data_IF_092550370188
#
_entry.id   IF_092550370188
#
_cell.length_a   1.000
_cell.length_b   1.000
_cell.length_c   1.000
_cell.angle_alpha   90.00
_cell.angle_beta   90.00
_cell.angle_gamma   90.00
#
_symmetry.space_group_name_H-M   'P 1'
#
loop_
_entity.id
_entity.type
_entity.pdbx_description
1 polymer ?
#
# COMPACT_ATOMS: atom_id res chain seq x y z
N UNK A 1 -11.71 7.24 10.04
CA UNK A 1 -10.22 8.30 9.95
C UNK A 1 -9.54 7.08 10.65
N UNK A 2 -9.06 6.13 9.97
CA UNK A 2 -7.78 4.88 10.43
C UNK A 2 -6.42 5.68 10.72
N UNK A 3 -6.75 5.60 12.61
CA UNK A 3 -5.51 5.91 13.02
C UNK A 3 -4.49 4.26 13.61
N UNK A 4 -3.14 4.55 13.51
CA UNK A 4 -2.36 3.48 13.52
C UNK A 4 -1.26 4.01 14.92
N UNK A 5 -0.57 3.27 15.46
CA UNK A 5 0.59 3.63 16.37
C UNK A 5 1.84 3.11 15.86
N UNK A 6 2.64 3.79 15.80
CA UNK A 6 3.94 3.28 15.46
C UNK A 6 5.24 4.35 16.34
N UNK A 7 6.15 3.76 16.87
CA UNK A 7 7.39 4.15 17.26
C UNK A 7 6.68 5.36 18.31
N UNK A 8 5.47 4.39 19.23
CA UNK A 8 4.82 4.90 20.38
C UNK A 8 4.15 6.48 20.13
N UNK A 9 4.00 6.64 18.93
CA UNK A 9 3.07 7.68 18.46
C UNK A 9 1.70 7.24 17.86
N UNK A 10 0.97 7.82 18.06
CA UNK A 10 -0.40 7.68 17.38
C UNK A 10 -0.35 8.76 15.92
N UNK A 11 -0.18 8.34 14.70
CA UNK A 11 -0.15 8.44 13.59
C UNK A 11 -1.96 8.29 12.83
N UNK A 12 -2.67 9.49 12.08
CA UNK A 12 -3.90 9.25 11.47
C UNK A 12 -3.12 9.08 10.21
N UNK A 13 -3.58 7.75 9.56
CA UNK A 13 -2.95 7.34 7.89
C UNK A 13 -4.54 8.45 7.38
N UNK A 14 -3.99 9.38 5.58
CA UNK A 14 -4.42 9.57 4.88
C UNK A 14 -4.61 8.27 4.03
N UNK A 15 -5.80 8.21 3.10
CA UNK A 15 -5.96 7.45 2.15
C UNK A 15 -5.48 7.45 1.14
N UNK A 16 -4.45 6.83 -0.23
CA UNK A 16 -3.63 6.83 -1.16
C UNK A 16 -4.79 7.30 -2.02
N UNK A 17 -4.42 7.57 -3.37
CA UNK A 17 -4.72 8.06 -4.73
C UNK A 17 -5.45 6.69 -5.13
N UNK A 18 -6.48 6.47 -6.24
CA UNK A 18 -7.07 5.02 -6.50
C UNK A 18 -5.93 3.99 -7.28
N UNK A 19 -5.44 4.82 -8.70
CA UNK A 19 -4.16 4.60 -9.06
C UNK A 19 -3.28 3.52 -7.66
N UNK A 20 -2.83 4.12 -6.91
CA UNK A 20 -1.73 3.47 -6.06
C UNK A 20 -2.20 2.19 -5.70
N UNK A 21 -4.08 2.45 -5.48
CA UNK A 21 -4.33 1.17 -4.26
C UNK A 21 -4.32 -0.04 -5.28
N UNK A 22 -4.13 -0.54 -6.24
CA UNK A 22 -4.36 -1.24 -7.75
C UNK A 22 -2.51 -1.66 -7.83
N UNK A 23 -1.83 -0.91 -7.76
CA UNK A 23 -0.24 -1.19 -7.70
C UNK A 23 -0.73 -2.07 -6.21
N UNK A 24 -0.44 -1.18 -5.41
CA UNK A 24 -0.33 -1.97 -4.32
C UNK A 24 -1.03 -3.29 -3.93
N UNK A 25 -2.30 -3.74 -4.32
CA UNK A 25 -3.02 -4.49 -4.34
C UNK A 25 -2.14 -5.88 -5.02
N UNK A 26 -1.85 -5.56 -6.41
CA UNK A 26 -0.98 -6.44 -7.62
C UNK A 26 0.41 -6.75 -6.55
N UNK A 27 1.21 -5.83 -6.01
CA UNK A 27 2.18 -6.03 -5.32
C UNK A 27 2.34 -6.99 -3.96
N UNK A 28 0.57 -6.61 -3.00
CA UNK A 28 0.16 -7.48 -2.15
C UNK A 28 0.47 -9.13 -2.64
N UNK A 29 -0.14 -8.96 -3.63
CA UNK A 29 0.04 -10.19 -4.22
C UNK A 29 0.85 -11.64 -4.41
N UNK A 30 1.93 -10.40 -4.73
CA UNK A 30 3.74 -11.20 -5.07
C UNK A 30 4.95 -11.11 -3.54
N UNK A 31 4.50 -9.63 -3.50
CA UNK A 31 5.23 -9.14 -2.00
C UNK A 31 4.61 -8.73 -0.87
N UNK A 32 3.97 -9.47 -0.21
CA UNK A 32 3.45 -8.94 1.03
C UNK A 32 3.90 -8.18 2.30
N UNK A 33 5.05 -8.30 2.18
CA UNK A 33 5.85 -7.40 3.17
C UNK A 33 6.68 -5.76 2.67
N UNK A 34 6.75 -6.22 0.79
CA UNK A 34 6.58 -4.60 0.38
C UNK A 34 5.95 -4.03 0.41
N UNK A 35 4.69 -4.82 -0.10
CA UNK A 35 2.97 -3.84 0.22
C UNK A 35 3.09 -3.03 1.39
N UNK A 36 2.88 -4.07 2.07
CA UNK A 36 2.83 -3.32 3.62
C UNK A 36 3.60 -2.04 3.47
N UNK A 37 4.74 -2.11 3.68
CA UNK A 37 5.94 -1.35 4.25
C UNK A 37 5.23 -0.13 2.56
N UNK A 38 4.96 -0.37 1.65
CA UNK A 38 4.75 0.76 0.70
C UNK A 38 3.76 1.25 0.90
N UNK A 39 2.53 0.71 1.17
CA UNK A 39 0.87 1.06 1.98
C UNK A 39 1.47 2.17 3.25
N UNK A 40 2.25 1.61 3.72
CA UNK A 40 2.49 2.48 5.52
C UNK A 40 3.06 3.40 4.92
N UNK A 41 4.17 3.64 4.19
CA UNK A 41 5.25 4.99 4.33
C UNK A 41 4.20 5.92 2.82
N UNK A 42 3.00 5.79 2.02
CA UNK A 42 1.96 6.66 1.42
C UNK A 42 0.98 7.02 2.39
N UNK A 43 0.73 5.90 3.15
CA UNK A 43 -0.25 6.82 3.96
C UNK A 43 -0.35 7.54 5.43
N UNK A 44 1.19 7.35 5.31
CA UNK A 44 1.59 8.35 6.90
C UNK A 44 1.70 10.05 6.49
N UNK A 45 1.37 10.73 7.35
CA UNK A 45 1.36 12.40 7.08
C UNK A 45 3.20 12.44 6.70
N UNK A 46 3.37 13.57 5.66
CA UNK A 46 4.74 14.10 4.94
C UNK A 46 5.21 14.45 6.15
N UNK A 47 6.61 14.05 6.28
CA UNK A 47 7.54 14.34 7.28
C UNK A 47 7.68 13.05 8.47
N UNK A 48 6.87 12.10 8.03
CA UNK A 48 6.72 11.12 9.61
C UNK A 48 7.60 10.21 8.70
N UNK A 49 7.79 9.59 7.78
CA UNK A 49 9.05 8.96 6.97
C UNK A 49 9.74 10.17 5.96
N UNK A 50 10.59 10.09 5.89
CA UNK A 50 11.37 10.90 5.37
C UNK A 50 12.27 9.88 3.64
N UNK A 51 11.68 8.77 3.55
CA UNK A 51 11.53 7.67 2.02
C UNK A 51 10.66 8.84 1.12
N UNK A 52 9.56 9.19 1.75
CA UNK A 52 8.29 9.84 0.67
C UNK A 52 8.86 10.75 -0.15
N UNK A 53 9.76 11.58 -0.26
CA UNK A 53 9.74 12.33 -1.25
C UNK A 53 10.70 12.08 -2.71
N UNK A 54 11.22 10.69 -2.47
CA UNK A 54 12.36 10.21 -2.93
C UNK A 54 11.55 9.45 -4.01
N UNK A 55 10.58 8.70 -3.25
CA UNK A 55 10.03 7.80 -4.73
C UNK A 55 8.95 8.19 -5.44
N UNK A 56 8.21 9.55 -5.31
CA UNK A 56 7.23 10.06 -5.94
C UNK A 56 8.02 10.96 -6.95
N UNK A 57 9.46 11.43 -7.07
CA UNK A 57 10.62 12.20 -7.70
C UNK A 57 11.25 11.66 -8.64
N UNK A 58 11.51 10.05 -8.79
CA UNK A 58 12.44 9.58 -8.82
C UNK A 58 12.13 7.67 -9.90
N UNK A 59 10.84 7.99 -9.49
CA UNK A 59 9.78 6.90 -10.72
C UNK A 59 10.40 5.46 -9.62
N UNK A 60 10.37 5.17 -8.31
CA UNK A 60 11.51 4.11 -7.39
C UNK A 60 10.31 2.71 -7.60
N UNK A 61 10.53 1.72 -7.85
CA UNK A 61 9.26 0.53 -8.05
C UNK A 61 8.87 0.15 -6.65
N UNK A 62 7.70 0.07 -6.47
CA UNK A 62 6.76 0.18 -5.60
C UNK A 62 7.28 -0.74 -4.36
N UNK A 63 7.83 -2.03 -4.52
CA UNK A 63 8.31 -2.82 -4.12
C UNK A 63 9.49 -2.90 -3.38
N UNK A 64 10.53 -1.85 -4.16
CA UNK A 64 11.89 -1.38 -3.53
C UNK A 64 11.34 0.21 -2.20
N UNK A 65 10.49 1.18 -3.05
CA UNK A 65 9.60 1.66 -2.01
C UNK A 65 9.48 1.10 -0.61
N UNK A 66 9.15 -0.06 -0.64
CA UNK A 66 7.89 -0.84 0.48
C UNK A 66 9.09 -1.37 1.74
N UNK A 67 10.04 -1.60 0.85
CA UNK A 67 11.31 -2.27 1.70
C UNK A 67 11.67 -0.97 2.57
N UNK A 68 12.38 0.18 1.55
CA UNK A 68 12.95 1.29 2.25
C UNK A 68 12.14 2.16 3.36
N UNK A 69 10.74 2.15 3.29
CA UNK A 69 10.01 1.93 4.74
C UNK A 69 10.27 1.28 5.84
N UNK A 70 10.29 0.04 5.57
CA UNK A 70 10.49 -1.01 6.79
C UNK A 70 11.73 -1.36 7.24
N UNK A 71 13.20 -1.05 6.22
CA UNK A 71 14.34 -0.54 7.04
C UNK A 71 14.16 0.33 7.43
N UNK A 72 14.27 1.86 6.93
CA UNK A 72 13.88 3.05 7.88
C UNK A 72 13.01 3.18 9.39
N UNK A 73 11.93 2.35 9.49
CA UNK A 73 11.54 2.26 10.96
C UNK A 73 12.23 1.29 11.94
N UNK A 74 12.54 0.05 11.34
CA UNK A 74 13.82 -0.99 12.02
C UNK A 74 15.05 -0.54 12.35
N UNK A 75 15.64 1.01 11.36
CA UNK A 75 16.71 1.10 11.84
C UNK A 75 16.21 2.31 13.22
N UNK A 76 15.04 2.50 13.43
CA UNK A 76 14.53 3.20 14.61
C UNK A 76 14.56 2.87 15.83
N UNK A 77 14.68 1.21 15.93
CA UNK A 77 14.01 -0.08 17.05
C UNK A 77 12.78 -0.29 16.86
N UNK A 78 11.53 0.22 15.69
CA UNK A 78 10.57 -0.14 15.38
C UNK A 78 10.87 -1.49 16.13
N UNK A 79 9.86 -2.48 16.49
CA UNK A 79 9.60 -3.92 16.29
C UNK A 79 8.83 -4.13 15.14
N UNK A 80 9.88 -4.88 14.61
CA UNK A 80 9.15 -5.56 13.44
C UNK A 80 7.43 -6.02 13.15
N UNK A 81 7.00 -6.59 14.51
CA UNK A 81 5.72 -7.29 14.60
C UNK A 81 4.58 -5.76 14.58
N UNK A 82 5.44 -4.19 14.58
CA UNK A 82 4.93 -2.94 14.67
C UNK A 82 4.40 -2.46 13.18
N UNK A 83 5.74 -2.54 12.76
CA UNK A 83 5.68 -2.14 11.36
C UNK A 83 4.88 -2.74 10.32
N UNK A 84 4.72 -4.18 10.67
CA UNK A 84 4.00 -4.96 9.73
C UNK A 84 2.49 -5.10 10.26
N UNK A 85 2.09 -4.46 11.36
CA UNK A 85 0.52 -4.87 11.86
C UNK A 85 0.27 -3.12 11.49
N UNK A 86 0.98 -2.17 11.62
CA UNK A 86 1.06 -0.71 11.29
C UNK A 86 0.51 -0.35 9.31
N UNK A 87 1.50 -1.55 8.73
CA UNK A 87 1.71 -1.52 7.57
C UNK A 87 0.28 -2.45 6.87
N UNK A 88 -0.09 -3.51 7.33
CA UNK A 88 -1.60 -4.10 7.15
C UNK A 88 -2.70 -3.39 6.97
N UNK A 89 -2.76 -2.61 8.46
CA UNK A 89 -3.61 -1.58 8.55
C UNK A 89 -3.61 -0.40 7.59
N UNK A 90 -2.72 0.19 7.52
CA UNK A 90 -2.34 1.08 6.00
C UNK A 90 -2.51 0.35 4.57
N UNK A 91 -2.42 -0.92 4.15
CA UNK A 91 -2.79 -1.55 3.16
C UNK A 91 -4.36 -1.73 3.22
N UNK A 92 -5.05 -2.02 3.89
CA UNK A 92 -6.33 -2.85 4.26
C UNK A 92 -7.30 -0.89 3.87
N UNK A 93 -6.55 -0.02 4.77
CA UNK A 93 -7.28 1.49 4.46
C UNK A 93 -6.90 1.72 2.79
N UNK A 94 -5.75 1.73 1.70
CA UNK A 94 -5.22 2.04 0.65
C UNK A 94 -6.35 1.26 -0.23
N UNK A 95 -6.61 -0.45 -0.08
CA UNK A 95 -7.02 -1.09 -1.08
C UNK A 95 -8.60 -1.21 -0.77
N UNK A 96 -9.35 -0.76 0.62
CA UNK A 96 -10.75 -0.83 0.96
C UNK A 96 -11.52 0.03 -0.15
N UNK A 97 -11.35 1.34 -0.49
CA UNK A 97 -11.92 1.96 -1.66
C UNK A 97 -11.73 1.51 -3.22
N UNK A 98 -11.08 0.33 -3.29
CA UNK A 98 -10.96 0.01 -4.93
C UNK A 98 -11.34 -1.27 -4.85
N UNK A 99 -11.98 -1.97 -4.27
CA UNK A 99 -12.68 -3.78 -3.70
C UNK A 99 -14.27 -3.04 -4.88
N UNK A 100 -14.14 -3.08 -5.79
CA UNK A 100 -15.53 -3.32 -6.35
C UNK A 100 -15.08 -4.58 -7.35
N UNK A 101 -16.02 -5.35 -7.12
CA UNK A 101 -15.57 -6.67 -8.07
C UNK A 101 -15.39 -7.00 -8.73
N UNK A 102 -15.85 -6.23 -9.39
CA UNK A 102 -15.58 -5.83 -11.20
C UNK A 102 -14.35 -6.04 -11.68
N UNK A 103 -13.44 -4.80 -10.85
CA UNK A 103 -12.61 -3.91 -11.15
C UNK A 103 -11.44 -5.62 -10.48
N UNK A 104 -11.38 -5.77 -9.32
CA UNK A 104 -10.47 -7.43 -9.47
C UNK A 104 -10.83 -8.26 -9.84
N UNK A 105 -11.41 -8.77 -10.80
CA UNK A 105 -11.86 -9.66 -11.97
C UNK A 105 -11.15 -9.06 -13.36
N UNK A 106 -10.92 -7.41 -13.15
CA UNK A 106 -10.57 -6.99 -14.48
C UNK A 106 -9.27 -7.22 -14.02
N UNK A 107 -8.00 -6.84 -13.13
CA UNK A 107 -6.91 -6.98 -13.10
C UNK A 107 -6.47 -8.86 -12.88
N UNK A 108 -7.23 -9.08 -12.38
CA UNK A 108 -6.66 -10.78 -12.64
C UNK A 108 -6.79 -11.43 -14.03
N UNK A 109 -7.26 -10.49 -15.55
CA UNK A 109 -7.16 -11.13 -16.24
C UNK A 109 -8.28 -11.74 -16.49
N UNK A 110 -9.34 -11.61 -16.29
CA UNK A 110 -10.54 -12.31 -16.37
C UNK A 110 -11.41 -11.33 -17.23
N UNK A 111 -11.17 -11.24 -18.85
CA UNK A 111 -11.96 -10.60 -19.57
C UNK A 111 -13.22 -11.48 -19.53
N UNK A 112 -14.61 -10.55 -18.96
CA UNK A 112 -15.84 -10.60 -19.27
C UNK A 112 -15.98 -11.54 -20.22
N UNK A 113 -17.03 -12.80 -20.49
CA UNK A 113 -17.21 -13.90 -21.06
C UNK A 113 -17.71 -12.61 -21.96
N UNK A 114 -17.56 -12.69 -23.80
CA UNK A 114 -17.64 -11.85 -24.71
C UNK A 114 -19.33 -11.76 -24.86
N UNK A 115 -20.36 -10.77 -24.64
CA UNK A 115 -21.91 -10.45 -24.95
C UNK A 115 -21.74 -10.83 -26.62
N UNK A 116 -21.55 -12.37 -26.96
CA UNK A 116 -21.81 -12.46 -28.13
C UNK A 116 -23.76 -12.94 -28.50
N UNK A 117 -23.95 -11.37 -28.13
CA UNK A 117 -25.72 -11.30 -28.69
C UNK A 117 -25.83 -11.20 -30.50
N UNK A 118 -26.36 -12.01 -31.06
CA UNK A 118 -27.04 -12.26 -31.67
C UNK A 118 -26.76 -12.26 -33.14
N UNK A 119 -26.66 -12.75 -34.02
CA UNK A 119 -27.04 -12.93 -35.37
C UNK A 119 -28.33 -13.76 -35.52
#
# INVERSE_FOLDING_TARGET
MTTITIDGAAHALSPCTPSLAWELAELAGKNPAAAQGAALGLCLPPGTCPVAPIARAHAVPLAQYGREVIDYFLSRKVGYGEVRLAGAQALELAVQPCLTEAEVKAAAGFSAPGGSSTG
#
